data_IF_195585706705
#
_entry.id   IF_195585706705
#
_cell.length_a   1.000
_cell.length_b   1.000
_cell.length_c   1.000
_cell.angle_alpha   90.00
_cell.angle_beta   90.00
_cell.angle_gamma   90.00
#
_symmetry.space_group_name_H-M   'P 1'
#
loop_
_entity.id
_entity.type
_entity.pdbx_description
1 polymer ?
#
# COMPACT_ATOMS: atom_id res chain seq x y z
N UNK A 1 19.68 31.32 28.37
CA UNK A 1 18.89 30.40 26.77
C UNK A 1 18.74 28.81 27.52
N UNK A 2 18.34 28.57 27.77
CA UNK A 2 17.69 27.04 28.33
C UNK A 2 17.51 26.31 26.89
N UNK A 3 18.35 25.38 26.05
CA UNK A 3 17.67 24.25 25.60
C UNK A 3 16.44 23.73 25.97
N UNK A 4 15.35 23.59 25.02
CA UNK A 4 14.12 23.05 25.44
C UNK A 4 14.15 22.01 24.51
N UNK A 5 13.73 20.93 24.84
CA UNK A 5 13.27 19.44 24.46
C UNK A 5 12.00 19.54 24.48
N UNK A 6 11.75 18.24 23.24
CA UNK A 6 10.39 17.61 23.17
C UNK A 6 10.46 16.13 22.90
N UNK A 7 9.57 15.49 23.85
CA UNK A 7 10.07 14.04 23.66
C UNK A 7 8.32 13.79 23.09
N UNK A 8 8.32 12.42 22.57
CA UNK A 8 7.15 11.97 22.08
C UNK A 8 7.14 10.72 22.46
N UNK A 9 6.16 9.98 23.36
CA UNK A 9 6.49 8.99 24.45
C UNK A 9 5.70 7.97 23.50
N UNK A 10 4.42 8.26 22.67
CA UNK A 10 3.79 6.95 22.09
C UNK A 10 3.40 6.99 20.58
N UNK A 11 3.82 6.22 20.44
CA UNK A 11 3.52 5.59 18.27
C UNK A 11 2.87 4.78 18.32
N UNK A 12 2.61 3.73 18.84
CA UNK A 12 1.87 2.57 19.39
C UNK A 12 0.06 2.69 19.16
N UNK A 13 -0.27 4.02 19.59
CA UNK A 13 -1.65 4.16 19.87
C UNK A 13 -2.09 5.05 18.33
N UNK A 14 -0.60 5.77 17.47
CA UNK A 14 -1.41 6.31 16.54
C UNK A 14 -1.52 5.31 15.50
N UNK A 15 -1.52 4.21 14.97
CA UNK A 15 -1.66 3.22 13.75
C UNK A 15 -3.26 2.32 14.16
N UNK A 16 -4.03 2.98 15.44
CA UNK A 16 -4.85 1.97 15.32
C UNK A 16 -6.50 2.95 15.57
N UNK A 17 -5.79 4.01 15.35
CA UNK A 17 -7.67 5.13 15.40
C UNK A 17 -7.15 6.31 14.50
N UNK A 18 -8.33 5.76 13.84
CA UNK A 18 -8.45 6.78 12.85
C UNK A 18 -9.14 8.55 13.04
N UNK A 19 -8.28 9.79 12.28
CA UNK A 19 -7.71 10.53 12.39
C UNK A 19 -8.24 12.03 12.66
N UNK A 20 -9.49 11.26 13.72
CA UNK A 20 -10.37 11.73 14.78
C UNK A 20 -10.02 12.14 15.85
N UNK A 21 -9.46 11.44 16.39
CA UNK A 21 -8.68 11.62 18.06
C UNK A 21 -7.68 11.25 18.17
N UNK A 22 -6.20 11.74 17.28
CA UNK A 22 -5.11 11.94 17.88
C UNK A 22 -4.66 13.17 18.76
N UNK A 23 -4.86 12.59 20.07
CA UNK A 23 -4.11 13.33 21.30
C UNK A 23 -3.15 12.82 21.36
N UNK A 24 -1.77 13.87 21.17
CA UNK A 24 -0.38 13.35 21.23
C UNK A 24 -0.24 13.90 22.53
N UNK A 25 0.68 12.81 23.50
CA UNK A 25 1.28 13.03 25.30
C UNK A 25 2.67 13.70 24.88
N UNK A 26 2.87 14.86 24.81
CA UNK A 26 4.07 15.02 24.38
C UNK A 26 4.49 15.44 26.10
N UNK A 27 5.73 15.19 26.09
CA UNK A 27 6.81 15.26 27.25
C UNK A 27 7.49 16.52 26.76
N UNK A 28 7.45 17.59 27.79
CA UNK A 28 8.58 18.51 27.95
C UNK A 28 9.89 18.54 29.16
N UNK A 29 10.92 18.42 28.45
CA UNK A 29 12.13 18.36 29.67
C UNK A 29 12.83 19.43 29.54
N UNK A 30 12.59 20.17 30.57
CA UNK A 30 13.82 21.36 30.90
C UNK A 30 14.76 21.02 31.59
N UNK A 31 16.09 20.90 30.84
CA UNK A 31 17.52 21.00 31.43
C UNK A 31 18.11 21.81 32.90
N UNK A 32 17.61 21.05 33.78
CA UNK A 32 18.11 21.40 34.97
C UNK A 32 19.66 21.41 35.31
N UNK A 33 20.34 22.85 35.64
CA UNK A 33 21.96 22.20 35.97
C UNK A 33 22.26 21.39 36.67
N UNK A 34 21.27 21.33 38.21
CA UNK A 34 21.77 20.53 39.05
C UNK A 34 20.84 18.82 38.40
N UNK A 35 22.18 17.80 38.64
CA UNK A 35 21.61 16.38 38.93
C UNK A 35 20.58 15.88 39.59
N UNK A 36 19.39 15.99 38.95
CA UNK A 36 17.83 15.52 39.68
C UNK A 36 17.34 15.16 38.50
N UNK A 37 16.19 14.10 38.62
CA UNK A 37 14.96 14.00 38.76
C UNK A 37 14.52 14.67 37.17
N UNK A 38 14.68 14.51 35.83
CA UNK A 38 13.94 15.22 34.88
C UNK A 38 12.33 14.76 35.05
N UNK A 39 11.50 16.07 35.24
CA UNK A 39 10.18 16.17 35.34
C UNK A 39 9.43 16.42 34.24
N UNK A 40 8.67 15.26 34.19
CA UNK A 40 7.96 14.97 32.73
C UNK A 40 6.74 15.54 32.80
N UNK A 41 6.57 16.78 32.49
CA UNK A 41 4.93 17.20 32.17
C UNK A 41 4.50 16.57 30.76
N UNK A 42 3.22 16.01 30.84
CA UNK A 42 2.60 15.84 29.99
C UNK A 42 1.42 17.05 29.10
N UNK A 43 2.05 17.95 28.29
CA UNK A 43 1.08 18.70 27.66
C UNK A 43 0.26 17.39 26.42
N UNK A 44 -0.87 17.81 26.81
CA UNK A 44 -2.19 17.33 25.97
C UNK A 44 -2.06 18.75 25.18
N UNK A 45 -2.19 18.59 24.06
CA UNK A 45 -2.02 19.65 22.85
C UNK A 45 -2.93 19.57 21.62
N UNK A 46 -4.05 20.45 21.32
CA UNK A 46 -4.27 20.00 19.93
C UNK A 46 -3.75 20.69 19.00
N UNK A 47 -2.78 20.45 17.81
CA UNK A 47 -2.41 20.93 17.20
C UNK A 47 -3.06 21.58 15.89
N UNK A 48 -2.66 22.81 16.12
CA UNK A 48 -3.60 23.84 15.50
C UNK A 48 -2.60 24.20 14.38
N UNK A 49 -2.78 24.05 12.81
CA UNK A 49 -2.08 24.68 11.94
C UNK A 49 -0.75 23.39 11.58
N UNK A 50 -0.14 23.74 10.26
CA UNK A 50 0.77 22.54 9.60
C UNK A 50 1.82 22.87 10.16
N UNK A 51 2.33 22.28 11.38
CA UNK A 51 3.87 22.09 11.92
C UNK A 51 4.40 20.74 11.49
N UNK A 52 5.33 21.43 10.59
CA UNK A 52 6.44 20.37 10.35
C UNK A 52 7.12 20.03 11.34
N UNK A 53 7.86 19.11 12.12
CA UNK A 53 8.93 18.98 13.03
C UNK A 53 9.61 17.52 12.59
N UNK A 54 10.99 18.08 12.37
CA UNK A 54 11.91 16.98 12.23
C UNK A 54 12.83 17.27 13.23
N UNK A 55 13.02 15.86 13.76
CA UNK A 55 14.16 15.48 14.86
C UNK A 55 15.11 15.08 14.31
N UNK A 56 16.36 15.50 14.35
CA UNK A 56 17.84 14.20 13.56
C UNK A 56 18.37 13.56 15.45
N UNK A 57 17.96 13.01 15.81
CA UNK A 57 19.04 12.37 17.07
C UNK A 57 18.82 12.91 18.25
N UNK A 58 18.23 12.01 19.21
CA UNK A 58 17.86 12.28 20.61
C UNK A 58 19.11 11.52 21.51
N UNK A 59 19.96 11.71 22.04
CA UNK A 59 21.27 10.95 22.46
C UNK A 59 20.19 10.69 24.09
N UNK A 60 20.06 9.75 24.56
CA UNK A 60 20.16 10.04 25.84
C UNK A 60 21.25 9.34 26.93
N UNK A 61 21.66 10.72 27.10
CA UNK A 61 23.42 10.64 27.89
C UNK A 61 23.46 9.68 29.23
N UNK A 62 21.88 8.75 29.53
CA UNK A 62 22.00 8.30 31.03
C UNK A 62 22.23 6.90 30.16
N UNK A 63 21.23 6.44 29.29
CA UNK A 63 21.26 4.86 28.69
C UNK A 63 22.41 4.73 27.79
N UNK A 64 22.66 5.37 27.02
CA UNK A 64 23.86 5.33 26.05
C UNK A 64 22.57 4.76 24.44
N UNK A 65 21.59 5.31 24.51
CA UNK A 65 20.62 4.69 23.49
C UNK A 65 20.31 6.23 22.67
N UNK A 66 20.20 5.87 21.30
CA UNK A 66 19.92 6.80 20.34
C UNK A 66 19.05 6.43 19.82
N UNK A 67 17.73 7.17 19.28
CA UNK A 67 16.63 7.35 19.15
C UNK A 67 16.30 8.50 17.95
N UNK A 68 16.07 7.59 16.88
CA UNK A 68 16.08 8.74 15.47
C UNK A 68 13.85 8.62 15.57
N UNK A 69 13.50 9.87 15.96
CA UNK A 69 12.13 9.94 15.75
C UNK A 69 11.84 10.74 14.64
N UNK A 70 11.01 9.92 13.78
CA UNK A 70 10.92 10.53 12.46
C UNK A 70 9.01 11.44 12.73
N UNK A 71 9.35 12.57 12.47
CA UNK A 71 7.42 13.20 12.64
C UNK A 71 7.30 13.33 11.37
N UNK A 72 5.96 12.60 11.15
CA UNK A 72 5.27 12.87 9.39
C UNK A 72 4.55 13.97 9.91
N UNK A 73 4.58 14.79 8.88
CA UNK A 73 3.37 16.10 8.75
C UNK A 73 1.95 15.48 9.04
N UNK A 74 1.29 15.79 10.38
CA UNK A 74 -0.13 15.31 10.14
C UNK A 74 -0.89 16.43 9.68
N UNK A 75 -1.83 16.43 8.79
CA UNK A 75 -2.93 17.41 8.65
C UNK A 75 -3.51 17.80 9.55
N UNK A 76 -4.46 19.12 10.04
CA UNK A 76 -5.21 18.62 10.75
C UNK A 76 -6.63 17.90 10.27
N UNK A 77 -7.35 17.31 11.15
CA UNK A 77 -8.54 16.56 10.89
C UNK A 77 -9.57 18.33 11.18
N UNK A 78 -10.23 18.31 9.55
CA UNK A 78 -11.32 19.64 9.64
C UNK A 78 -11.87 19.55 10.95
N UNK A 79 -11.98 20.90 11.30
CA UNK A 79 -12.89 20.69 12.83
C UNK A 79 -14.26 20.76 12.47
N UNK A 80 -15.11 19.88 13.22
CA UNK A 80 -16.15 20.09 12.66
C UNK A 80 -16.65 21.27 13.08
N UNK A 81 -16.82 22.12 12.23
CA UNK A 81 -17.60 23.61 12.62
C UNK A 81 -18.98 23.34 12.38
N UNK A 82 -19.78 23.83 13.51
CA UNK A 82 -21.16 23.95 13.48
C UNK A 82 -21.35 25.33 12.06
N UNK A 83 -21.25 24.74 11.13
CA UNK A 83 -21.47 26.76 10.44
C UNK A 83 -22.16 26.06 9.18
N UNK A 84 -23.24 26.21 9.09
CA UNK A 84 -23.72 26.20 7.50
C UNK A 84 -23.16 26.68 6.68
N UNK A 85 -22.34 26.46 5.64
CA UNK A 85 -21.04 26.36 4.52
C UNK A 85 -21.32 25.01 3.82
N UNK A 86 -21.63 24.59 2.94
CA UNK A 86 -22.10 24.00 1.84
C UNK A 86 -20.84 23.69 0.90
N UNK A 87 -19.42 23.57 1.67
CA UNK A 87 -18.40 23.42 0.99
C UNK A 87 -18.20 21.70 0.53
N UNK A 88 -18.30 21.26 -0.01
CA UNK A 88 -18.35 19.78 -0.56
C UNK A 88 -17.00 19.64 -0.27
N UNK A 89 -16.52 18.62 0.68
CA UNK A 89 -15.68 18.20 1.29
C UNK A 89 -15.04 17.07 0.17
N UNK A 90 -14.11 17.44 -0.60
CA UNK A 90 -13.49 16.63 -1.33
C UNK A 90 -12.66 15.49 -0.95
N UNK A 91 -13.07 14.48 -0.81
CA UNK A 91 -12.33 13.27 -0.74
C UNK A 91 -11.23 13.36 -1.47
N UNK A 92 -10.43 12.84 -1.15
CA UNK A 92 -8.41 13.32 -1.48
C UNK A 92 -9.12 11.32 -2.00
N UNK A 93 -8.44 11.65 -3.47
CA UNK A 93 -8.58 10.50 -4.55
C UNK A 93 -7.27 9.65 -3.88
N UNK A 94 -7.12 8.28 -3.43
CA UNK A 94 -6.65 7.72 -3.41
C UNK A 94 -6.06 6.32 -4.50
N UNK A 95 -5.14 6.24 -4.62
CA UNK A 95 -4.61 5.44 -5.85
C UNK A 95 -4.20 4.42 -5.47
N UNK A 96 -3.90 3.06 -6.11
CA UNK A 96 -3.27 1.64 -5.97
C UNK A 96 -3.03 1.04 -7.38
N UNK A 97 -2.61 -0.28 -6.96
CA UNK A 97 -2.23 -0.98 -8.57
C UNK A 97 -3.21 -1.84 -8.38
N UNK A 98 -3.99 -2.81 -9.57
CA UNK A 98 -4.65 -3.72 -10.15
C UNK A 98 -4.29 -4.77 -10.96
N UNK A 99 -4.53 -5.78 -11.07
CA UNK A 99 -4.01 -6.10 -12.65
C UNK A 99 -4.83 -7.15 -12.81
N UNK A 100 -5.04 -7.94 -14.40
CA UNK A 100 -6.37 -8.86 -14.50
C UNK A 100 -6.10 -9.87 -14.03
N UNK A 101 -7.44 -10.80 -14.16
CA UNK A 101 -7.85 -12.15 -13.86
C UNK A 101 -7.85 -13.10 -14.98
N UNK A 102 -8.95 -12.03 -15.82
CA UNK A 102 -9.67 -12.76 -16.60
C UNK A 102 -10.12 -11.62 -17.80
N UNK A 103 -10.15 -12.04 -18.99
CA UNK A 103 -10.56 -11.48 -19.89
C UNK A 103 -11.73 -10.43 -20.10
N UNK A 104 -12.69 -11.40 -19.28
CA UNK A 104 -14.03 -10.09 -19.08
C UNK A 104 -14.08 -9.24 -18.20
N UNK A 105 -12.83 -8.86 -17.24
CA UNK A 105 -12.43 -7.53 -16.81
C UNK A 105 -12.31 -7.78 -15.06
N UNK A 106 -12.37 -8.64 -14.92
CA UNK A 106 -12.16 -8.90 -13.36
C UNK A 106 -10.63 -8.73 -13.15
N UNK A 107 -10.24 -8.09 -12.46
CA UNK A 107 -9.20 -7.50 -12.13
C UNK A 107 -9.26 -7.27 -10.38
N UNK A 108 -7.53 -8.02 -9.83
CA UNK A 108 -7.35 -8.17 -8.42
C UNK A 108 -6.79 -6.90 -7.73
N UNK A 109 -6.60 -6.68 -6.59
CA UNK A 109 -6.19 -5.33 -5.95
C UNK A 109 -6.45 -5.19 -4.11
N UNK A 110 -5.68 -4.88 -3.39
CA UNK A 110 -6.10 -4.90 -2.05
C UNK A 110 -6.97 -3.94 -1.86
N UNK A 111 -7.78 -4.81 -0.61
CA UNK A 111 -9.00 -4.44 0.36
C UNK A 111 -8.87 -3.22 0.73
N UNK A 112 -7.60 -2.98 1.06
CA UNK A 112 -7.09 -1.21 1.55
C UNK A 112 -7.44 -0.14 0.48
N UNK A 113 -7.02 -0.81 -0.45
CA UNK A 113 -7.23 0.52 -1.91
C UNK A 113 -8.51 0.57 -2.18
N UNK A 114 -9.83 -0.50 -1.93
CA UNK A 114 -11.02 0.31 -2.32
C UNK A 114 -11.91 0.44 -0.91
N UNK A 115 -11.41 0.18 0.33
CA UNK A 115 -12.40 0.22 1.25
C UNK A 115 -12.84 1.46 1.55
N UNK A 116 -14.11 1.65 1.76
CA UNK A 116 -14.50 3.34 1.86
C UNK A 116 -14.79 4.17 0.86
N UNK A 117 -14.76 3.47 -0.38
CA UNK A 117 -14.23 3.72 -2.08
C UNK A 117 -16.18 3.76 -2.12
N UNK A 118 -16.73 5.30 -2.52
CA UNK A 118 -17.79 5.47 -3.22
C UNK A 118 -17.62 5.64 -4.59
N UNK A 119 -16.59 5.27 -5.08
CA UNK A 119 -16.13 5.36 -6.81
C UNK A 119 -15.48 4.57 -6.93
N UNK A 120 -15.25 3.52 -8.17
CA UNK A 120 -13.71 3.16 -8.87
C UNK A 120 -13.55 3.40 -9.37
N UNK A 121 -12.58 3.44 -10.29
CA UNK A 121 -12.16 3.78 -11.72
C UNK A 121 -11.18 2.75 -11.95
N UNK A 122 -10.78 2.22 -12.85
CA UNK A 122 -9.57 1.93 -13.92
C UNK A 122 -9.15 2.25 -14.96
N UNK A 123 -7.85 2.43 -14.96
CA UNK A 123 -6.89 2.82 -15.96
C UNK A 123 -6.11 2.67 -16.33
N UNK A 124 -5.57 3.10 -17.72
CA UNK A 124 -4.25 2.37 -18.21
C UNK A 124 -4.82 1.23 -19.27
N UNK A 125 -5.76 0.99 -19.08
CA UNK A 125 -6.67 -0.44 -19.98
C UNK A 125 -6.36 0.01 -21.64
N UNK A 126 -5.47 -0.77 -21.95
CA UNK A 126 -4.69 -0.41 -23.25
C UNK A 126 -3.70 0.97 -23.76
N UNK A 127 -2.86 0.86 -22.61
CA UNK A 127 -2.30 1.95 -21.86
C UNK A 127 -3.20 3.35 -22.16
N UNK A 128 -4.10 3.27 -22.28
CA UNK A 128 -4.60 4.92 -22.34
C UNK A 128 -5.13 5.21 -20.33
N UNK A 129 -4.42 6.15 -20.44
CA UNK A 129 -4.46 6.75 -18.78
C UNK A 129 -5.76 7.74 -19.07
N UNK A 130 -6.00 8.51 -20.33
CA UNK A 130 -7.08 9.74 -20.20
C UNK A 130 -8.13 9.53 -20.06
N UNK A 131 -8.83 7.68 -20.52
CA UNK A 131 -10.09 6.71 -20.31
C UNK A 131 -10.03 6.11 -18.93
N UNK A 132 -11.34 6.41 -17.97
CA UNK A 132 -11.16 5.57 -16.66
C UNK A 132 -12.24 4.88 -16.61
N UNK A 133 -12.14 3.52 -16.42
CA UNK A 133 -13.56 3.02 -16.75
C UNK A 133 -13.97 2.93 -15.35
N UNK A 134 -15.27 2.54 -15.17
CA UNK A 134 -16.09 2.39 -14.21
C UNK A 134 -15.72 0.74 -13.19
N UNK A 135 -15.78 0.66 -12.32
CA UNK A 135 -15.63 -1.32 -11.93
C UNK A 135 -16.23 -0.91 -10.34
N UNK A 136 -16.73 -2.32 -10.28
CA UNK A 136 -17.64 -2.49 -8.94
C UNK A 136 -17.12 -3.78 -8.28
N UNK A 137 -16.94 -3.70 -6.61
CA UNK A 137 -16.78 -4.90 -5.92
C UNK A 137 -17.29 -5.97 -6.05
N UNK A 138 -16.45 -7.07 -6.39
CA UNK A 138 -17.28 -8.24 -6.14
C UNK A 138 -17.04 -9.07 -5.21
N UNK A 139 -16.24 -9.40 -4.99
CA UNK A 139 -15.22 -10.09 -3.78
C UNK A 139 -14.54 -9.41 -3.13
N UNK A 140 -14.32 -9.64 -1.73
CA UNK A 140 -13.44 -8.96 -0.89
C UNK A 140 -12.94 -9.62 0.51
N UNK A 141 -11.31 -9.88 0.80
CA UNK A 141 -11.21 -10.25 2.12
C UNK A 141 -10.40 -9.21 2.81
N UNK A 142 -11.29 -8.73 3.70
CA UNK A 142 -10.51 -7.62 4.54
C UNK A 142 -9.11 -8.21 5.35
N UNK A 143 -9.72 -9.64 5.77
CA UNK A 143 -8.22 -10.20 6.66
C UNK A 143 -7.13 -10.76 6.01
N UNK A 144 -7.34 -11.08 5.35
CA UNK A 144 -5.78 -10.88 4.15
C UNK A 144 -5.55 -9.78 3.13
N UNK A 145 -6.63 -8.89 3.18
CA UNK A 145 -6.34 -7.66 2.50
C UNK A 145 -6.70 -7.79 0.93
N UNK A 146 -7.04 -8.53 0.49
CA UNK A 146 -7.34 -8.86 -1.28
C UNK A 146 -8.71 -8.20 -1.44
N UNK A 147 -9.31 -7.92 -2.66
CA UNK A 147 -10.21 -7.55 -3.55
C UNK A 147 -10.32 -8.07 -4.85
N UNK A 148 -11.41 -8.52 -5.60
CA UNK A 148 -11.90 -8.47 -6.76
C UNK A 148 -12.67 -7.91 -6.85
N UNK A 149 -12.59 -6.79 -8.23
CA UNK A 149 -12.99 -5.41 -8.92
C UNK A 149 -13.85 -6.54 -10.27
N UNK A 150 -14.73 -5.92 -11.27
CA UNK A 150 -14.77 -6.16 -12.08
C UNK A 150 -15.31 -4.48 -12.71
N UNK A 151 -14.79 -4.40 -13.89
CA UNK A 151 -15.05 -3.39 -15.31
C UNK A 151 -16.81 -3.32 -15.32
N UNK A 152 -17.30 -2.20 -14.97
CA UNK A 152 -18.43 -2.49 -14.81
C UNK A 152 -18.76 -0.90 -15.36
N UNK A 153 -18.68 -0.92 -17.18
CA UNK A 153 -18.83 0.25 -18.08
C UNK A 153 -19.15 -0.15 -19.87
N UNK A 154 -20.03 0.17 -19.92
CA UNK A 154 -20.51 0.04 -21.21
C UNK A 154 -19.84 0.07 -22.65
N UNK A 155 -18.34 1.07 -21.93
CA UNK A 155 -17.48 1.27 -23.26
C UNK A 155 -16.49 0.42 -22.91
N UNK A 156 -16.57 -0.98 -22.32
CA UNK A 156 -15.60 -2.61 -21.88
C UNK A 156 -16.15 -3.24 -22.98
N UNK A 157 -15.13 -3.96 -23.63
CA UNK A 157 -16.06 -5.23 -24.79
C UNK A 157 -14.63 -6.05 -24.06
N UNK A 158 -13.62 -6.01 -23.74
CA UNK A 158 -12.84 -6.99 -23.19
C UNK A 158 -10.88 -6.89 -22.96
N UNK A 159 -10.31 -6.91 -21.97
CA UNK A 159 -8.98 -7.24 -21.43
C UNK A 159 -8.21 -7.77 -22.71
N UNK A 160 -8.91 -8.81 -23.87
CA UNK A 160 -7.71 -9.81 -24.57
C UNK A 160 -7.76 -10.95 -23.58
N UNK A 161 -6.58 -11.50 -24.12
CA UNK A 161 -5.45 -12.75 -24.04
C UNK A 161 -4.88 -12.60 -22.53
N UNK A 162 -5.06 -13.25 -21.60
CA UNK A 162 -4.00 -12.86 -20.45
C UNK A 162 -2.84 -13.54 -20.62
N UNK A 163 -1.55 -12.77 -20.55
CA UNK A 163 -0.23 -13.76 -21.02
C UNK A 163 0.44 -14.47 -20.08
N UNK A 164 -0.03 -14.52 -18.93
CA UNK A 164 0.57 -14.61 -17.59
C UNK A 164 -0.68 -16.07 -16.98
N UNK A 165 -0.50 -16.92 -15.88
CA UNK A 165 -1.23 -17.36 -14.87
C UNK A 165 -0.57 -17.00 -13.87
N UNK A 166 -1.56 -17.58 -12.76
CA UNK A 166 -1.71 -17.01 -11.52
C UNK A 166 -1.29 -18.62 -10.70
N UNK A 167 -0.26 -18.91 -10.09
CA UNK A 167 0.84 -19.91 -9.54
C UNK A 167 -0.40 -20.39 -8.48
N UNK A 168 -0.86 -21.29 -8.16
CA UNK A 168 -1.31 -21.68 -7.08
C UNK A 168 0.09 -22.55 -5.74
N UNK A 169 0.95 -23.07 -6.41
CA UNK A 169 2.02 -23.07 -5.51
C UNK A 169 3.15 -22.54 -5.12
N UNK A 170 3.06 -21.95 -3.75
CA UNK A 170 4.12 -21.47 -3.23
C UNK A 170 5.55 -21.47 -3.73
N UNK A 171 5.85 -20.03 -3.96
CA UNK A 171 7.37 -19.78 -4.18
C UNK A 171 8.17 -19.87 -3.01
N UNK A 172 9.64 -20.22 -3.46
CA UNK A 172 10.61 -20.63 -2.70
C UNK A 172 11.36 -19.01 -2.39
N UNK A 173 11.79 -19.45 -0.76
CA UNK A 173 13.10 -18.40 -0.36
C UNK A 173 14.14 -18.40 -1.71
N UNK A 174 14.83 -17.36 -1.95
CA UNK A 174 15.68 -17.43 -3.11
C UNK A 174 15.33 -17.81 -4.62
N UNK A 175 13.76 -17.63 -4.87
CA UNK A 175 13.47 -17.22 -6.24
C UNK A 175 13.44 -15.73 -6.60
N UNK A 176 13.86 -15.87 -7.57
CA UNK A 176 14.01 -14.45 -8.28
C UNK A 176 12.15 -13.50 -8.46
N UNK A 177 12.46 -12.78 -8.60
CA UNK A 177 10.65 -11.81 -8.74
C UNK A 177 11.11 -10.67 -8.90
N UNK A 178 9.71 -10.07 -9.26
CA UNK A 178 9.69 -8.67 -10.24
C UNK A 178 8.30 -8.18 -9.73
N UNK A 179 8.30 -7.20 -9.58
CA UNK A 179 6.78 -6.00 -9.68
C UNK A 179 6.71 -5.01 -10.45
N UNK A 180 5.52 -5.22 -11.26
CA UNK A 180 5.08 -4.08 -12.03
C UNK A 180 4.01 -3.43 -11.12
N UNK A 181 3.89 -2.37 -11.09
CA UNK A 181 2.55 -1.10 -10.59
C UNK A 181 2.88 0.30 -10.86
N UNK A 182 2.17 1.04 -10.14
CA UNK A 182 2.16 2.59 -10.17
C UNK A 182 2.23 3.49 -8.96
N UNK A 183 3.50 3.57 -8.21
CA UNK A 183 4.09 3.68 -6.96
C UNK A 183 4.03 5.63 -7.36
N UNK A 184 3.47 5.88 -6.32
CA UNK A 184 3.29 7.60 -6.07
C UNK A 184 2.73 8.77 -7.38
N UNK A 185 1.63 7.98 -8.01
CA UNK A 185 1.07 8.63 -8.86
C UNK A 185 1.58 10.22 -9.49
N UNK A 186 1.30 10.86 -8.26
CA UNK A 186 1.06 11.90 -8.27
C UNK A 186 2.74 12.89 -8.30
N UNK A 187 3.73 12.59 -8.22
CA UNK A 187 5.10 12.29 -8.13
C UNK A 187 5.63 11.87 -8.89
N UNK A 188 5.65 10.72 -9.33
CA UNK A 188 6.34 9.76 -10.15
C UNK A 188 5.78 9.30 -11.49
N UNK A 189 4.55 9.76 -12.05
CA UNK A 189 3.76 10.15 -13.13
C UNK A 189 3.00 8.52 -13.04
N UNK A 190 2.33 8.60 -14.53
CA UNK A 190 1.25 7.33 -14.48
C UNK A 190 1.99 6.67 -15.72
N UNK A 191 3.23 6.51 -15.85
CA UNK A 191 4.46 5.29 -15.88
C UNK A 191 4.41 3.95 -15.10
N UNK A 192 4.13 3.04 -15.57
CA UNK A 192 4.39 1.98 -14.94
C UNK A 192 5.84 1.35 -14.51
N UNK A 193 6.33 1.07 -12.73
CA UNK A 193 7.46 0.79 -12.62
C UNK A 193 7.44 -0.49 -12.69
N UNK A 194 9.06 -0.81 -12.64
CA UNK A 194 9.56 -2.19 -12.31
C UNK A 194 10.40 -2.42 -11.18
N UNK A 195 10.46 -3.25 -10.27
CA UNK A 195 11.44 -3.59 -9.45
C UNK A 195 11.57 -4.80 -8.90
N UNK A 196 12.64 -5.03 -8.70
CA UNK A 196 12.90 -6.74 -8.80
C UNK A 196 13.86 -7.04 -7.57
N UNK A 197 13.75 -8.16 -7.49
CA UNK A 197 14.44 -8.91 -6.14
C UNK A 197 14.45 -10.21 -5.63
N UNK A 198 14.25 -11.04 -4.50
CA UNK A 198 14.57 -12.60 -4.47
C UNK A 198 12.89 -12.36 -2.78
N UNK A 199 12.52 -13.72 -2.82
CA UNK A 199 12.26 -14.10 -1.80
C UNK A 199 12.70 -14.12 -0.84
N UNK A 200 12.64 -13.20 0.10
CA UNK A 200 13.48 -13.30 1.28
C UNK A 200 13.33 -14.47 2.51
N UNK A 201 11.55 -14.86 2.65
CA UNK A 201 10.96 -15.59 3.66
C UNK A 201 9.58 -16.08 3.28
N UNK A 202 9.32 -17.13 3.78
CA UNK A 202 7.77 -17.68 3.32
C UNK A 202 7.03 -17.12 4.87
N UNK A 203 6.79 -16.29 5.35
CA UNK A 203 6.60 -15.43 6.21
C UNK A 203 6.69 -14.01 6.23
N UNK A 204 5.30 -13.06 5.94
CA UNK A 204 6.00 -11.59 6.39
C UNK A 204 5.39 -11.11 7.69
N UNK A 205 5.31 -9.42 7.87
CA UNK A 205 5.39 -8.79 9.05
C UNK A 205 5.44 -10.05 10.04
N UNK A 206 5.70 -9.50 11.39
CA UNK A 206 5.77 -10.19 12.77
C UNK A 206 5.62 -11.52 12.13
N UNK A 207 5.81 -12.77 11.05
CA UNK A 207 5.83 -14.15 10.90
C UNK A 207 4.11 -14.48 10.36
N UNK A 208 3.66 -13.48 9.34
CA UNK A 208 2.54 -13.74 8.89
C UNK A 208 2.19 -15.04 7.93
N UNK A 209 2.10 -15.91 8.14
CA UNK A 209 2.30 -17.13 7.28
C UNK A 209 0.88 -16.39 5.55
N UNK A 210 0.44 -15.81 5.76
CA UNK A 210 -0.14 -15.25 4.47
C UNK A 210 0.69 -14.96 3.70
N UNK A 211 1.65 -13.69 3.80
CA UNK A 211 2.92 -13.52 2.95
C UNK A 211 4.15 -13.37 3.02
N UNK A 212 4.71 -13.07 1.81
CA UNK A 212 5.88 -13.42 1.44
C UNK A 212 6.61 -12.20 2.19
N UNK A 213 8.12 -12.29 2.66
CA UNK A 213 8.57 -10.73 2.65
C UNK A 213 9.71 -11.41 1.24
N UNK A 214 9.99 -9.77 0.95
CA UNK A 214 10.88 -9.86 -0.78
C UNK A 214 11.87 -8.62 -0.32
N UNK A 215 12.64 -8.90 -0.93
CA UNK A 215 13.45 -7.77 -1.31
C UNK A 215 13.48 -6.74 -2.19
N UNK A 216 13.10 -6.59 -2.73
CA UNK A 216 12.11 -5.51 -4.24
C UNK A 216 11.61 -4.69 -3.42
N UNK A 217 11.65 -3.22 -3.72
CA UNK A 217 11.76 -1.97 -3.22
C UNK A 217 10.19 -1.77 -3.44
N UNK A 218 9.36 -1.42 -2.51
CA UNK A 218 7.69 -1.18 -2.34
C UNK A 218 7.74 0.16 -1.81
N UNK A 219 6.72 0.80 -2.75
CA UNK A 219 6.60 2.58 -2.15
C UNK A 219 4.94 2.40 -2.42
N UNK A 220 4.78 3.31 -1.93
CA UNK A 220 2.95 3.71 -1.69
C UNK A 220 2.35 3.64 -3.19
N UNK A 221 0.95 2.94 -3.53
CA UNK A 221 0.51 3.21 -4.88
C UNK A 221 1.10 1.44 -5.68
N UNK A 222 1.83 0.97 -5.06
CA UNK A 222 2.25 -0.49 -5.34
C UNK A 222 1.08 -1.63 -4.54
N UNK A 223 0.35 -1.27 -3.77
CA UNK A 223 -0.62 -1.79 -3.27
C UNK A 223 -1.27 -2.79 -4.39
N UNK A 224 -1.71 -3.79 -3.99
CA UNK A 224 -2.45 -4.61 -5.35
C UNK A 224 -1.71 -5.17 -6.70
N UNK A 225 -0.71 -4.57 -6.25
CA UNK A 225 0.63 -4.97 -7.71
C UNK A 225 1.07 -6.36 -7.54
N UNK A 226 0.85 -6.93 -9.14
CA UNK A 226 1.46 -8.75 -9.05
C UNK A 226 3.09 -8.53 -8.66
N UNK A 227 2.98 -9.67 -8.28
CA UNK A 227 4.57 -9.96 -7.96
C UNK A 227 4.44 -11.68 -8.83
N UNK A 228 5.96 -11.39 -9.73
CA UNK A 228 5.90 -12.51 -10.77
C UNK A 228 7.47 -13.30 -10.29
N UNK A 229 7.15 -14.62 -10.77
CA UNK A 229 8.74 -15.12 -10.70
C UNK A 229 9.17 -15.02 -11.90
N UNK A 230 10.25 -15.67 -12.18
CA UNK A 230 11.26 -15.65 -13.42
C UNK A 230 10.44 -16.09 -14.87
N UNK A 231 9.47 -16.81 -14.53
CA UNK A 231 8.67 -17.26 -16.10
C UNK A 231 7.42 -16.41 -16.46
N UNK A 232 7.23 -15.38 -15.54
CA UNK A 232 6.26 -14.76 -15.40
C UNK A 232 4.94 -14.69 -14.97
N UNK A 233 4.66 -15.83 -14.18
CA UNK A 233 3.74 -16.25 -13.42
C UNK A 233 3.55 -15.48 -12.19
N UNK A 234 2.15 -15.04 -11.99
CA UNK A 234 1.52 -14.58 -10.50
C UNK A 234 1.78 -15.15 -9.61
N UNK A 235 2.97 -14.80 -8.36
CA UNK A 235 3.27 -15.85 -7.18
C UNK A 235 2.99 -15.06 -5.94
N UNK A 236 2.19 -13.41 -6.46
CA UNK A 236 2.11 -12.81 -4.78
C UNK A 236 1.11 -11.28 -5.00
N UNK A 237 0.53 -10.97 -4.26
CA UNK A 237 -0.23 -9.49 -4.94
C UNK A 237 0.71 -8.33 -3.74
N UNK A 238 1.55 -7.29 -4.11
CA UNK A 238 1.94 -6.72 -2.97
C UNK A 238 1.29 -6.13 -2.10
N UNK A 239 1.70 -5.85 -0.49
CA UNK A 239 0.86 -5.16 0.11
C UNK A 239 2.23 -4.50 0.91
N UNK A 240 1.52 -2.86 0.30
CA UNK A 240 2.87 -1.36 0.40
C UNK A 240 1.82 -1.00 2.26
N UNK A 241 1.18 -1.99 2.75
CA UNK A 241 0.94 -1.19 4.25
C UNK A 241 1.68 -1.01 5.87
N UNK A 242 3.13 -1.99 5.25
CA UNK A 242 3.73 -2.14 6.47
C UNK A 242 5.39 -0.97 5.76
N UNK A 243 5.21 -0.32 6.60
CA UNK A 243 6.35 0.45 6.81
C UNK A 243 7.28 0.47 8.07
N UNK A 244 8.54 0.23 8.15
CA UNK A 244 9.87 0.89 9.08
C UNK A 244 10.06 -0.44 9.14
N UNK A 245 10.92 -1.58 8.11
CA UNK A 245 11.71 -1.82 7.56
C UNK A 245 12.66 -1.43 6.50
N UNK A 246 13.76 -1.43 6.57
CA UNK A 246 14.25 -0.74 5.23
C UNK A 246 14.36 -1.89 4.45
N UNK A 247 14.17 -1.86 3.29
CA UNK A 247 14.54 -3.24 2.02
C UNK A 247 13.37 -4.34 2.73
N UNK A 248 12.59 -4.39 3.24
CA UNK A 248 11.41 -5.32 3.76
C UNK A 248 9.93 -5.01 2.74
N UNK A 249 9.78 -5.40 1.51
CA UNK A 249 8.38 -6.12 0.81
C UNK A 249 7.85 -7.01 1.44
N UNK A 250 6.40 -6.91 1.45
CA UNK A 250 5.39 -7.66 1.06
C UNK A 250 4.41 -7.81 0.55
N UNK A 251 4.02 -9.48 0.02
CA UNK A 251 3.30 -9.52 -0.55
C UNK A 251 2.65 -10.70 -0.29
N UNK A 252 1.07 -10.58 -0.63
CA UNK A 252 0.18 -11.84 -0.19
C UNK A 252 0.74 -12.86 -1.20
N UNK A 253 0.51 -14.16 -0.36
CA UNK A 253 0.63 -15.37 -1.48
C UNK A 253 -0.63 -15.80 -2.28
N UNK A 254 -0.61 -16.32 -3.23
CA UNK A 254 -1.77 -16.49 -4.34
C UNK A 254 -2.65 -17.65 -4.02
N UNK A 255 -1.95 -17.92 -3.65
CA UNK A 255 -3.29 -19.43 -2.73
C UNK A 255 -4.55 -18.83 -1.90
N UNK A 256 -4.22 -16.93 -1.07
CA UNK A 256 -5.13 -16.80 -0.50
C UNK A 256 -6.26 -15.56 -1.78
N UNK A 257 -5.42 -15.49 -3.02
CA UNK A 257 -6.36 -15.14 -3.68
C UNK A 257 -7.32 -16.29 -4.60
N UNK A 258 -6.62 -17.53 -4.21
CA UNK A 258 -7.25 -18.81 -4.87
C UNK A 258 -8.33 -18.98 -3.88
N UNK A 259 -8.76 -18.82 -2.90
CA UNK A 259 -9.68 -19.28 -1.81
C UNK A 259 -11.15 -17.93 -2.22
N UNK A 260 -10.38 -16.24 -2.22
CA UNK A 260 -11.31 -15.22 -2.51
C UNK A 260 -11.68 -16.03 -3.92
N UNK A 261 -11.38 -16.00 -5.12
CA UNK A 261 -11.62 -16.61 -6.25
C UNK A 261 -12.80 -17.57 -6.34
N UNK A 262 -12.32 -18.77 -5.38
CA UNK A 262 -14.04 -19.53 -5.47
C UNK A 262 -14.78 -19.05 -4.21
N UNK A 263 -14.70 -18.26 -3.41
CA UNK A 263 -15.52 -17.42 -2.59
C UNK A 263 -16.56 -16.56 -3.76
N UNK A 264 -15.63 -16.12 -4.89
CA UNK A 264 -16.79 -15.04 -5.89
C UNK A 264 -18.33 -15.59 -6.09
N UNK A 265 -19.23 -14.68 -6.27
CA UNK A 265 -20.78 -14.79 -6.67
C UNK A 265 -20.62 -15.74 -8.05
N UNK A 266 -19.81 -15.05 -8.83
CA UNK A 266 -19.44 -15.84 -10.22
C UNK A 266 -18.54 -16.27 -10.83
N UNK A 267 -18.67 -17.03 -11.48
CA UNK A 267 -17.44 -18.23 -12.00
C UNK A 267 -16.37 -16.83 -12.87
N UNK A 268 -15.24 -17.30 -12.48
CA UNK A 268 -14.23 -16.41 -12.97
C UNK A 268 -13.37 -17.11 -13.57
N UNK A 269 -13.20 -16.94 -15.12
CA UNK A 269 -11.89 -17.61 -15.63
C UNK A 269 -10.94 -16.90 -15.80
N UNK A 270 -9.91 -17.87 -14.78
CA UNK A 270 -8.34 -17.42 -14.59
C UNK A 270 -8.13 -17.90 -15.89
N UNK A 271 -6.80 -17.55 -16.43
CA UNK A 271 -5.55 -17.06 -17.37
C UNK A 271 -5.18 -18.87 -17.23
N UNK A 272 -5.04 -19.82 -18.09
CA UNK A 272 -4.65 -21.04 -18.44
C UNK A 272 -3.15 -20.88 -18.36
N UNK A 273 -3.09 -19.74 -19.73
CA UNK A 273 -1.36 -20.55 -20.53
C UNK A 273 -0.68 -18.89 -20.52
N UNK A 274 0.44 -19.77 -20.28
CA UNK A 274 1.62 -18.74 -19.98
C UNK A 274 2.71 -18.36 -21.21
N UNK A 275 2.51 -17.53 -21.77
CA UNK A 275 2.59 -17.35 -22.76
C UNK A 275 4.24 -16.50 -22.36
N UNK A 276 4.93 -16.12 -21.51
CA UNK A 276 5.53 -15.39 -20.88
C UNK A 276 6.75 -16.24 -20.56
N UNK A 277 7.00 -17.70 -20.75
CA UNK A 277 7.73 -18.52 -19.54
C UNK A 277 9.18 -18.65 -21.29
N UNK A 278 10.31 -18.55 -20.28
CA UNK A 278 11.57 -18.31 -21.14
C UNK A 278 11.77 -17.24 -22.10
N UNK A 279 10.67 -16.11 -22.02
CA UNK A 279 11.10 -15.18 -22.55
C UNK A 279 12.28 -14.15 -21.71
N UNK A 280 13.03 -12.91 -22.17
CA UNK A 280 13.71 -12.12 -21.41
C UNK A 280 12.60 -11.37 -20.34
N UNK A 281 13.51 -10.63 -19.45
CA UNK A 281 12.57 -9.70 -18.77
C UNK A 281 12.18 -8.96 -19.60
N UNK A 282 12.42 -7.63 -19.86
CA UNK A 282 12.51 -6.86 -21.17
C UNK A 282 11.39 -6.81 -22.28
N UNK A 283 10.88 -8.37 -22.66
CA UNK A 283 10.02 -8.42 -23.38
C UNK A 283 8.96 -9.15 -22.58
N UNK A 284 9.47 -10.00 -21.20
CA UNK A 284 7.67 -10.16 -19.87
C UNK A 284 6.91 -8.77 -19.76
N UNK A 285 8.23 -7.49 -19.47
CA UNK A 285 7.04 -6.02 -18.98
C UNK A 285 6.47 -5.98 -20.04
N UNK A 286 7.44 -5.51 -21.24
CA UNK A 286 6.49 -5.54 -22.38
C UNK A 286 5.36 -5.44 -22.79
N UNK A 287 4.77 -6.91 -22.38
CA UNK A 287 3.61 -7.46 -22.85
C UNK A 287 2.27 -7.54 -21.63
N UNK A 288 2.90 -7.30 -19.96
CA UNK A 288 2.80 -7.37 -18.91
C UNK A 288 1.98 -6.23 -18.77
N UNK A 289 2.32 -5.33 -18.80
CA UNK A 289 2.32 -3.90 -18.65
C UNK A 289 0.62 -3.13 -19.41
N UNK A 290 0.43 -4.30 -20.46
CA UNK A 290 -1.01 -4.18 -21.12
C UNK A 290 -2.23 -4.44 -19.64
N UNK A 291 -1.73 -5.31 -18.65
CA UNK A 291 -2.91 -6.01 -18.14
C UNK A 291 -2.61 -5.43 -16.39
N UNK A 292 -1.82 -4.32 -15.94
CA UNK A 292 -1.43 -3.90 -14.90
C UNK A 292 -2.15 -2.47 -14.82
N UNK A 293 -3.25 -1.98 -13.96
CA UNK A 293 -3.64 -0.91 -14.05
C UNK A 293 -3.46 0.12 -12.70
N UNK A 294 -4.32 1.70 -12.80
CA UNK A 294 -4.21 2.10 -12.14
C UNK A 294 -5.74 2.21 -11.30
N UNK A 295 -5.84 2.01 -10.03
CA UNK A 295 -6.86 1.62 -9.21
C UNK A 295 -7.05 3.16 -8.43
N UNK A 296 -8.21 3.70 -9.18
CA UNK A 296 -8.44 5.30 -8.55
C UNK A 296 -10.02 4.92 -7.97
N UNK A 297 -9.66 5.82 -6.72
CA UNK A 297 -11.00 5.97 -5.60
C UNK A 297 -11.55 6.87 -5.12
N UNK A 298 -12.54 7.14 -4.78
CA UNK A 298 -13.03 8.66 -4.42
C UNK A 298 -14.34 8.09 -3.25
#
# INVERSE_FOLDING_TARGET
SGNNFWKVTYIKSFIEKTAVESVFNMEYYTNSSEGGNLSIQSIIGILEGDALFTFNYIKNSYTGFSYKVMLVKLYPASKSANSNDNTTIKKEKSTGTGFAISSDGFIVTNYHVIENATSIKVKGINGSFTKAYSAKVIQSDKNNDLAIIKIDDYSFSSLGIIPYTIKSLSANVGENIFVLGYPLTATMGEEIKLTNGIISSKSGFQGDITSYQMTAPIQPGNSGAPMFDKDGNVVGIVNAKHYGAENAGYAIKTSYLMNLVDAAPSSINLPSINTLKGKQLTDQVSVIKKYVYIIEVN
#
